data_IF_028159954743
#
_entry.id   IF_028159954743
#
_cell.length_a   1.000
_cell.length_b   1.000
_cell.length_c   1.000
_cell.angle_alpha   90.00
_cell.angle_beta   90.00
_cell.angle_gamma   90.00
#
_symmetry.space_group_name_H-M   'P 1'
#
loop_
_entity.id
_entity.type
_entity.pdbx_description
1 polymer ?
#
# COMPACT_ATOMS: atom_id res chain seq x y z
N UNK A 1 -33.47 69.13 27.40
CA UNK A 1 -34.62 67.86 27.30
C UNK A 1 -34.21 67.10 25.43
N UNK A 2 -33.92 65.79 25.82
CA UNK A 2 -33.67 65.04 24.24
C UNK A 2 -33.21 65.30 23.47
N UNK A 3 -32.44 64.84 22.42
CA UNK A 3 -32.25 62.84 23.38
C UNK A 3 -30.82 63.01 22.20
N UNK A 4 -29.92 62.42 22.41
CA UNK A 4 -28.94 61.25 21.82
C UNK A 4 -28.75 60.96 20.12
N UNK A 5 -27.77 61.70 19.53
CA UNK A 5 -27.07 61.09 18.88
C UNK A 5 -26.55 59.31 18.44
N UNK A 6 -27.60 59.10 17.08
CA UNK A 6 -27.12 57.23 17.15
C UNK A 6 -25.43 56.77 17.25
N UNK A 7 -25.52 56.49 17.87
CA UNK A 7 -23.78 55.87 17.61
C UNK A 7 -24.17 54.66 17.24
N UNK A 8 -24.05 54.50 15.97
CA UNK A 8 -23.70 53.31 15.21
C UNK A 8 -22.38 52.57 15.68
N UNK A 9 -22.46 51.86 16.49
CA UNK A 9 -21.85 50.80 16.84
C UNK A 9 -21.32 49.86 16.19
N UNK A 10 -20.38 49.81 14.96
CA UNK A 10 -19.78 49.19 13.95
C UNK A 10 -19.36 47.91 14.74
N UNK A 11 -20.58 46.67 14.66
CA UNK A 11 -19.61 45.24 14.78
C UNK A 11 -18.66 44.84 13.74
N UNK A 12 -17.72 45.01 13.40
CA UNK A 12 -16.64 44.58 12.84
C UNK A 12 -16.13 43.33 13.58
N UNK A 13 -17.34 42.62 13.11
CA UNK A 13 -17.35 40.86 13.47
C UNK A 13 -15.98 40.61 12.46
N UNK A 14 -14.96 40.36 13.36
CA UNK A 14 -13.84 39.76 12.76
C UNK A 14 -14.31 38.49 12.33
N UNK A 15 -14.92 38.32 11.22
CA UNK A 15 -14.21 36.83 10.28
C UNK A 15 -13.20 36.44 10.19
N UNK A 16 -12.23 35.77 11.52
CA UNK A 16 -11.53 34.84 11.31
C UNK A 16 -11.92 33.73 10.20
N UNK A 17 -11.84 34.19 9.43
CA UNK A 17 -12.24 33.05 7.92
C UNK A 17 -11.10 32.45 8.18
N UNK A 18 -11.00 31.41 9.58
CA UNK A 18 -9.91 29.98 9.39
C UNK A 18 -9.70 29.79 7.94
N UNK A 19 -8.76 29.98 7.13
CA UNK A 19 -8.42 29.91 5.62
C UNK A 19 -8.18 28.47 5.97
N UNK A 20 -8.93 27.80 5.17
CA UNK A 20 -9.31 26.50 4.84
C UNK A 20 -7.82 26.21 4.74
N UNK A 21 -6.98 25.16 4.75
CA UNK A 21 -6.24 24.79 4.16
C UNK A 21 -6.10 23.86 3.14
N UNK A 22 -5.27 24.44 2.18
CA UNK A 22 -5.52 23.92 0.53
C UNK A 22 -5.54 22.52 0.81
N UNK A 23 -7.08 21.62 0.05
CA UNK A 23 -7.16 20.70 0.71
C UNK A 23 -5.63 19.61 -0.20
N UNK A 24 -5.75 18.64 0.75
CA UNK A 24 -4.47 18.00 -0.42
C UNK A 24 -4.71 17.39 -1.69
N UNK A 25 -3.87 17.59 -2.66
CA UNK A 25 -4.15 16.93 -4.13
C UNK A 25 -3.81 15.12 -4.01
N UNK A 26 -4.45 14.75 -4.52
CA UNK A 26 -4.02 12.71 -4.65
C UNK A 26 -4.13 12.74 -5.90
N UNK A 27 -2.80 12.13 -6.60
CA UNK A 27 -2.78 11.30 -7.84
C UNK A 27 -1.90 10.06 -7.74
N UNK A 28 -2.60 8.97 -8.79
CA UNK A 28 -2.38 7.55 -8.83
C UNK A 28 -1.75 6.77 -9.72
N UNK A 29 -0.31 6.54 -9.73
CA UNK A 29 0.42 5.92 -11.20
C UNK A 29 0.85 4.63 -10.41
N UNK A 30 0.79 3.83 -12.10
CA UNK A 30 1.05 2.19 -12.13
C UNK A 30 2.01 2.24 -13.32
N UNK A 31 2.47 1.28 -13.96
CA UNK A 31 3.09 1.25 -14.91
C UNK A 31 2.84 1.19 -16.04
N UNK A 32 1.24 1.05 -16.09
CA UNK A 32 0.80 1.59 -17.32
C UNK A 32 0.80 3.02 -18.00
N UNK A 33 1.29 3.87 -16.49
CA UNK A 33 1.12 5.30 -16.97
C UNK A 33 2.42 5.81 -16.18
N UNK A 34 3.29 5.23 -16.14
CA UNK A 34 5.09 5.82 -15.87
C UNK A 34 5.27 6.63 -16.42
N UNK A 35 5.30 6.97 -17.61
CA UNK A 35 5.73 8.34 -18.61
C UNK A 35 4.38 9.69 -18.08
N UNK A 36 3.54 9.73 -17.57
CA UNK A 36 3.15 10.58 -17.06
C UNK A 36 3.48 10.99 -15.55
N UNK A 37 4.08 10.04 -14.76
CA UNK A 37 4.78 10.30 -13.45
C UNK A 37 6.21 10.93 -14.10
N UNK A 38 6.82 10.42 -14.28
CA UNK A 38 7.69 10.57 -15.26
C UNK A 38 7.91 12.53 -15.55
N UNK A 39 6.58 12.47 -16.51
CA UNK A 39 6.32 14.10 -17.03
C UNK A 39 6.13 14.92 -15.76
N UNK A 40 5.62 14.94 -14.64
CA UNK A 40 5.54 15.44 -13.50
C UNK A 40 6.86 15.94 -12.74
N UNK A 41 7.44 14.65 -12.41
CA UNK A 41 8.74 14.48 -11.39
C UNK A 41 9.71 14.68 -12.41
N UNK A 42 10.79 15.84 -11.66
CA UNK A 42 12.06 15.79 -11.93
C UNK A 42 13.59 15.34 -11.16
N UNK A 43 12.70 15.15 -10.15
CA UNK A 43 13.92 14.43 -8.80
C UNK A 43 14.09 12.93 -8.61
N UNK A 44 12.61 12.29 -8.87
CA UNK A 44 13.22 10.56 -9.14
C UNK A 44 12.16 10.34 -10.25
N UNK A 45 12.44 9.20 -10.84
CA UNK A 45 11.52 8.10 -11.95
C UNK A 45 10.63 7.41 -10.82
N UNK A 46 9.81 7.01 -11.96
CA UNK A 46 8.43 5.70 -11.55
C UNK A 46 9.72 5.14 -10.97
N UNK A 47 10.99 4.19 -11.50
CA UNK A 47 12.03 3.16 -11.09
C UNK A 47 12.62 3.75 -10.04
N UNK A 48 12.67 3.82 -9.67
CA UNK A 48 13.12 4.85 -8.65
C UNK A 48 13.50 3.56 -7.51
N UNK A 49 15.11 3.66 -7.41
CA UNK A 49 15.73 2.33 -6.15
C UNK A 49 15.40 0.68 -6.85
N UNK A 50 14.80 0.54 -8.36
CA UNK A 50 14.63 -0.45 -8.55
C UNK A 50 15.45 -1.46 -8.75
N UNK A 51 16.54 -0.96 -8.09
CA UNK A 51 18.15 -2.65 -7.86
C UNK A 51 17.24 -3.25 -6.72
N UNK A 52 17.64 -1.89 -5.84
CA UNK A 52 16.99 -2.41 -4.28
C UNK A 52 15.85 -2.99 -4.22
N UNK A 53 14.72 -2.14 -4.69
CA UNK A 53 13.33 -2.58 -3.96
C UNK A 53 12.54 -3.71 -4.74
N UNK A 54 13.22 -3.95 -5.82
CA UNK A 54 12.67 -4.39 -7.25
C UNK A 54 11.72 -3.64 -8.12
N UNK A 55 10.12 -4.09 -8.94
CA UNK A 55 9.84 -3.08 -9.51
C UNK A 55 8.52 -2.70 -9.06
N UNK A 56 8.29 -1.22 -9.27
CA UNK A 56 7.71 -0.31 -8.91
C UNK A 56 6.44 -1.18 -9.12
N UNK A 57 4.71 -1.03 -8.48
CA UNK A 57 3.66 -1.59 -8.81
C UNK A 57 2.78 0.05 -9.03
N UNK A 58 2.98 0.56 -7.75
CA UNK A 58 2.27 1.91 -7.73
C UNK A 58 2.74 3.22 -7.11
N UNK A 59 2.91 4.03 -7.40
CA UNK A 59 3.09 5.40 -6.61
C UNK A 59 1.57 6.40 -6.60
N UNK A 60 1.59 6.55 -5.08
CA UNK A 60 0.72 7.85 -4.82
C UNK A 60 1.20 8.93 -4.32
N UNK A 61 1.10 10.16 -5.24
CA UNK A 61 1.33 11.02 -5.34
C UNK A 61 0.45 12.30 -4.41
N UNK A 62 0.91 12.97 -3.21
CA UNK A 62 0.14 13.50 -2.74
C UNK A 62 1.05 15.27 -3.05
N UNK A 63 0.30 16.50 -3.27
CA UNK A 63 1.00 17.34 -2.78
C UNK A 63 -0.01 18.17 -1.88
N UNK A 64 0.23 19.01 -1.04
CA UNK A 64 -0.62 19.78 0.08
C UNK A 64 0.38 20.74 0.47
N UNK A 65 -0.25 21.85 1.59
CA UNK A 65 0.45 22.89 2.52
C UNK A 65 1.25 22.35 3.10
N UNK A 66 1.64 21.00 3.97
CA UNK A 66 2.66 20.66 4.30
C UNK A 66 3.75 20.25 3.43
N UNK A 67 3.46 20.14 2.12
CA UNK A 67 4.79 19.77 0.95
C UNK A 67 4.16 18.57 -0.04
N UNK A 68 5.23 17.73 -0.36
CA UNK A 68 4.86 17.17 -1.45
C UNK A 68 5.16 15.58 -1.24
N UNK A 69 4.31 14.55 -0.98
CA UNK A 69 5.11 13.05 -0.86
C UNK A 69 4.61 12.45 -1.79
N UNK A 70 6.05 11.46 -2.16
CA UNK A 70 5.54 10.14 -3.04
C UNK A 70 5.08 8.96 -2.16
N UNK A 71 4.58 8.44 -1.95
CA UNK A 71 4.02 6.84 -1.32
C UNK A 71 4.34 5.64 -2.77
N UNK A 72 5.81 5.39 -2.57
CA UNK A 72 6.10 3.99 -3.70
C UNK A 72 5.71 2.61 -3.11
N UNK A 73 5.20 1.91 -3.50
CA UNK A 73 4.79 0.56 -3.78
C UNK A 73 5.64 -0.42 -4.67
N UNK A 74 6.47 -1.15 -4.05
CA UNK A 74 7.34 -2.12 -4.69
C UNK A 74 7.54 -3.59 -4.45
N UNK A 75 7.72 -4.62 -5.62
CA UNK A 75 7.50 -5.84 -5.36
C UNK A 75 9.47 -6.65 -6.03
N UNK A 76 9.50 -7.34 -5.23
CA UNK A 76 11.10 -7.54 -5.77
C UNK A 76 10.98 -9.39 -5.70
N UNK A 77 10.50 -9.44 -7.25
CA UNK A 77 10.98 -11.36 -7.07
C UNK A 77 12.01 -11.72 -6.94
N UNK A 78 11.98 -12.77 -6.44
CA UNK A 78 13.13 -13.53 -6.10
C UNK A 78 13.36 -15.02 -6.47
N UNK A 79 11.71 -15.40 -6.75
CA UNK A 79 11.80 -16.63 -7.71
C UNK A 79 10.64 -16.73 -8.21
N UNK A 80 10.87 -17.24 -9.16
CA UNK A 80 9.03 -17.16 -10.13
C UNK A 80 9.28 -18.80 -10.65
N UNK A 81 8.02 -19.90 -9.68
CA UNK A 81 8.27 -20.95 -10.03
C UNK A 81 6.47 -21.39 -10.91
N UNK A 82 6.30 -22.48 -11.95
CA UNK A 82 5.42 -22.37 -12.31
C UNK A 82 4.90 -24.11 -12.20
N UNK A 83 3.58 -24.65 -12.31
CA UNK A 83 3.20 -25.70 -12.13
C UNK A 83 2.01 -25.84 -13.44
N UNK A 84 2.62 -26.89 -14.18
CA UNK A 84 1.83 -27.15 -15.93
C UNK A 84 0.60 -28.32 -15.34
N UNK A 85 0.18 -28.02 -15.40
CA UNK A 85 -0.67 -29.39 -15.50
C UNK A 85 -1.66 -30.03 -16.41
N UNK A 86 -0.83 -31.05 -17.22
CA UNK A 86 -1.12 -32.20 -18.18
C UNK A 86 -2.35 -33.11 -17.62
N UNK A 87 -3.43 -33.90 -18.48
CA UNK A 87 -4.28 -34.63 -18.02
C UNK A 87 -3.63 -35.86 -16.88
N UNK A 88 -2.53 -35.77 -16.97
CA UNK A 88 -2.02 -37.52 -16.48
C UNK A 88 -0.73 -36.93 -15.06
N UNK A 89 0.13 -36.02 -15.64
CA UNK A 89 0.87 -35.05 -14.81
C UNK A 89 0.90 -34.30 -14.90
N UNK A 90 1.85 -33.31 -13.94
CA UNK A 90 2.05 -32.06 -13.68
C UNK A 90 3.84 -32.15 -14.28
N UNK A 91 4.10 -31.07 -14.78
CA UNK A 91 5.37 -30.53 -14.74
C UNK A 91 5.61 -29.19 -13.95
N UNK A 92 6.90 -29.44 -13.14
CA UNK A 92 7.25 -28.09 -12.02
C UNK A 92 8.50 -27.53 -12.95
N UNK A 93 8.25 -26.58 -13.39
CA UNK A 93 8.89 -24.77 -13.89
C UNK A 93 9.91 -23.91 -13.03
N UNK A 94 10.76 -23.39 -12.64
CA UNK A 94 11.21 -22.59 -12.40
C UNK A 94 12.01 -21.77 -13.63
N UNK A 95 11.63 -20.25 -12.98
CA UNK A 95 12.24 -18.88 -14.25
C UNK A 95 13.36 -18.89 -13.87
N UNK A 96 14.42 -18.78 -14.94
CA UNK A 96 15.71 -18.42 -14.60
C UNK A 96 15.99 -17.12 -15.14
N UNK A 97 15.84 -16.06 -14.16
CA UNK A 97 16.12 -15.00 -14.62
C UNK A 97 17.26 -14.20 -15.02
N UNK A 98 18.02 -15.06 -15.50
CA UNK A 98 19.44 -14.37 -16.29
C UNK A 98 19.13 -14.88 -17.56
N UNK A 99 18.80 -16.02 -17.91
CA UNK A 99 18.63 -16.31 -19.31
C UNK A 99 16.96 -16.35 -19.95
N UNK A 100 16.38 -15.71 -18.76
CA UNK A 100 14.79 -15.12 -19.37
C UNK A 100 14.50 -16.40 -19.74
N UNK A 101 14.37 -17.78 -19.09
CA UNK A 101 14.09 -18.66 -20.00
C UNK A 101 13.42 -20.00 -18.65
N UNK A 102 11.79 -20.95 -18.78
CA UNK A 102 12.19 -21.63 -18.12
C UNK A 102 12.52 -22.94 -17.86
N UNK A 103 13.07 -23.90 -16.67
CA UNK A 103 13.81 -24.37 -16.61
C UNK A 103 12.79 -25.67 -15.99
N UNK A 104 12.75 -27.07 -16.38
CA UNK A 104 12.15 -28.02 -15.90
C UNK A 104 13.12 -27.88 -14.27
N UNK A 105 12.42 -28.54 -12.69
CA UNK A 105 12.88 -28.52 -11.86
C UNK A 105 13.33 -29.65 -11.53
N UNK A 106 14.29 -30.27 -10.92
CA UNK A 106 15.35 -31.70 -10.52
C UNK A 106 13.97 -32.66 -10.36
N UNK A 107 13.26 -32.34 -9.48
CA UNK A 107 12.00 -33.36 -9.26
C UNK A 107 10.82 -33.54 -9.86
N UNK A 108 10.87 -32.86 -10.87
CA UNK A 108 9.34 -32.71 -11.54
C UNK A 108 9.19 -33.46 -12.42
N UNK A 109 8.34 -34.32 -12.76
CA UNK A 109 8.08 -35.07 -13.92
C UNK A 109 8.40 -34.97 -15.07
N UNK A 110 8.80 -35.42 -15.95
CA UNK A 110 8.91 -35.29 -17.31
C UNK A 110 7.68 -34.79 -18.41
N UNK A 111 7.73 -33.62 -19.36
CA UNK A 111 7.08 -33.33 -20.22
C UNK A 111 6.35 -34.76 -21.00
N UNK A 112 5.21 -34.84 -20.87
CA UNK A 112 3.87 -35.67 -21.55
C UNK A 112 5.02 -35.58 -23.38
N UNK A 113 4.19 -36.15 -24.03
CA UNK A 113 3.98 -36.43 -25.53
C UNK A 113 4.24 -35.06 -26.22
N UNK A 114 4.58 -33.96 -26.96
CA UNK A 114 3.94 -32.89 -27.69
C UNK A 114 3.08 -32.81 -28.02
N UNK A 115 1.57 -33.64 -28.46
CA UNK A 115 0.67 -34.01 -28.52
C UNK A 115 -0.55 -33.59 -27.93
N UNK A 116 0.40 -33.80 -26.35
CA UNK A 116 -0.24 -33.30 -24.91
C UNK A 116 -0.44 -32.13 -24.43
N UNK A 117 -1.96 -31.49 -24.77
CA UNK A 117 -2.14 -30.02 -24.40
C UNK A 117 -2.10 -29.38 -22.85
N UNK A 118 -1.36 -28.89 -22.46
CA UNK A 118 -1.80 -28.50 -20.82
C UNK A 118 -2.86 -27.49 -20.56
N UNK A 119 -3.67 -28.24 -19.52
CA UNK A 119 -5.29 -28.04 -18.63
C UNK A 119 -5.30 -26.87 -17.98
N UNK A 120 -3.96 -26.87 -17.39
CA UNK A 120 -3.83 -25.36 -16.73
C UNK A 120 -2.33 -25.10 -16.39
N UNK A 121 -2.00 -24.02 -16.05
CA UNK A 121 -1.03 -23.60 -15.28
C UNK A 121 -0.81 -22.50 -14.40
N UNK A 122 -0.83 -22.51 -13.28
CA UNK A 122 -0.08 -21.77 -11.80
C UNK A 122 0.77 -21.66 -11.65
N UNK A 123 0.91 -20.54 -11.39
CA UNK A 123 1.83 -19.34 -11.42
C UNK A 123 2.59 -19.01 -10.27
N UNK A 124 3.83 -19.32 -9.23
CA UNK A 124 3.66 -18.63 -8.08
C UNK A 124 5.18 -17.61 -8.10
N UNK A 125 5.14 -17.11 -6.85
CA UNK A 125 6.15 -15.72 -7.01
C UNK A 125 6.98 -15.88 -5.76
N UNK A 126 7.74 -16.41 -5.09
CA UNK A 126 8.45 -15.99 -3.97
C UNK A 126 9.27 -14.12 -4.09
N UNK A 127 8.84 -13.31 -3.45
CA UNK A 127 8.59 -12.11 -3.54
C UNK A 127 8.99 -10.76 -1.95
N UNK A 128 9.58 -10.23 -2.32
CA UNK A 128 9.47 -9.18 -1.24
C UNK A 128 8.31 -8.07 -1.63
N UNK A 129 7.50 -7.50 -0.39
CA UNK A 129 7.00 -6.23 -0.76
C UNK A 129 7.77 -5.46 -0.04
N UNK A 130 7.63 -4.00 -0.65
CA UNK A 130 8.11 -2.75 -0.35
C UNK A 130 7.76 -1.64 -0.39
N UNK A 131 7.01 -0.79 0.39
CA UNK A 131 6.72 0.43 0.67
C UNK A 131 7.09 1.89 1.39
N UNK A 132 7.15 3.06 0.45
CA UNK A 132 8.49 3.64 0.51
C UNK A 132 7.53 5.04 0.71
N UNK A 133 7.86 6.07 2.18
CA UNK A 133 7.68 7.47 1.91
C UNK A 133 8.58 8.26 1.90
N UNK A 134 8.72 9.36 0.96
CA UNK A 134 9.64 10.25 0.70
C UNK A 134 8.94 11.64 0.66
N UNK A 135 9.49 12.50 0.71
CA UNK A 135 9.24 13.87 1.40
C UNK A 135 9.80 14.59 0.25
N UNK A 136 9.60 15.30 -0.59
CA UNK A 136 10.34 16.26 -1.13
C UNK A 136 10.79 17.71 -0.47
N UNK A 137 11.61 17.87 -0.22
CA UNK A 137 12.66 18.96 0.54
C UNK A 137 14.12 19.72 -0.22
N UNK A 138 13.52 20.85 -0.56
CA UNK A 138 14.41 21.90 -1.21
C UNK A 138 15.14 21.52 -2.55
N UNK A 139 14.64 20.54 -3.52
CA UNK A 139 14.91 20.27 -4.69
C UNK A 139 15.69 18.39 -4.85
N UNK A 140 15.26 18.11 -3.36
CA UNK A 140 15.74 16.60 -3.73
C UNK A 140 14.69 15.83 -2.43
N UNK A 141 14.58 14.67 -2.34
CA UNK A 141 13.91 13.88 -1.83
C UNK A 141 14.72 13.48 -0.30
N UNK A 142 13.58 12.94 1.10
CA UNK A 142 14.01 12.54 1.98
C UNK A 142 13.31 11.16 2.25
N UNK A 143 14.09 10.20 2.00
CA UNK A 143 13.36 8.82 2.63
C UNK A 143 12.27 9.14 4.05
N UNK A 144 11.22 8.93 4.14
CA UNK A 144 10.55 9.35 5.50
C UNK A 144 10.50 7.74 6.32
N UNK A 145 10.12 6.74 5.55
CA UNK A 145 9.79 5.65 5.90
C UNK A 145 9.85 4.47 4.89
N UNK A 146 10.22 2.95 5.51
CA UNK A 146 10.53 2.22 4.80
C UNK A 146 10.14 1.10 5.93
N UNK A 147 8.71 0.62 4.99
CA UNK A 147 7.94 -0.43 5.16
C UNK A 147 8.61 -2.30 4.29
N UNK A 148 8.68 -2.85 5.27
CA UNK A 148 9.28 -4.33 4.38
C UNK A 148 8.40 -5.60 4.61
N UNK A 149 7.62 -6.17 4.04
CA UNK A 149 7.45 -7.79 4.27
C UNK A 149 7.84 -8.70 3.42
N UNK A 150 8.67 -9.84 3.52
CA UNK A 150 9.21 -10.95 3.01
C UNK A 150 8.32 -11.96 3.10
N UNK A 151 7.99 -11.89 1.68
CA UNK A 151 7.06 -13.94 1.41
C UNK A 151 8.34 -14.99 1.13
N UNK A 152 7.90 -16.42 1.56
CA UNK A 152 8.68 -17.24 1.31
C UNK A 152 8.04 -18.16 0.42
N UNK A 153 8.25 -19.25 0.82
CA UNK A 153 7.99 -20.93 -0.05
C UNK A 153 5.78 -20.83 0.09
N UNK A 154 5.68 -20.37 1.64
CA UNK A 154 4.68 -21.04 1.99
C UNK A 154 3.76 -19.52 2.41
N UNK A 155 4.41 -18.34 2.24
CA UNK A 155 3.83 -17.12 2.59
C UNK A 155 3.43 -16.27 1.62
N UNK A 156 2.72 -15.82 0.49
CA UNK A 156 2.94 -14.67 -0.37
C UNK A 156 2.18 -12.99 -0.50
N UNK A 157 2.68 -12.45 0.67
CA UNK A 157 2.82 -11.07 0.73
C UNK A 157 1.79 -9.79 -0.60
N UNK A 158 0.74 -9.52 -0.13
CA UNK A 158 0.16 -8.57 -1.60
C UNK A 158 -0.46 -7.55 -0.87
N UNK A 159 -0.18 -6.43 -1.75
CA UNK A 159 -0.50 -5.20 -1.52
C UNK A 159 -2.16 -5.59 -1.73
N UNK A 160 -3.28 -4.82 -1.11
CA UNK A 160 -4.41 -4.53 -1.16
C UNK A 160 -4.02 -3.14 -2.24
N UNK A 161 -4.09 -3.00 -3.26
CA UNK A 161 -3.88 -1.14 -3.68
C UNK A 161 -5.05 -0.56 -3.91
N UNK A 162 -6.30 -1.07 -3.72
CA UNK A 162 -7.73 -0.07 -3.73
C UNK A 162 -7.50 0.68 -2.34
N UNK A 163 -7.17 0.21 -1.13
CA UNK A 163 -7.05 0.34 0.29
C UNK A 163 -5.48 0.79 0.40
N UNK A 164 -4.95 1.07 -0.46
CA UNK A 164 -3.37 1.81 -0.34
C UNK A 164 -3.80 3.09 -0.96
N UNK A 165 -3.57 4.20 0.30
CA UNK A 165 -4.15 5.59 -0.52
C UNK A 165 -3.22 6.30 0.75
N UNK A 166 -2.88 7.57 -0.09
CA UNK A 166 -2.75 9.11 0.92
C UNK A 166 -4.14 9.96 1.00
N UNK A 167 -4.16 10.13 2.57
CA UNK A 167 -5.93 11.31 2.89
C UNK A 167 -5.40 12.46 3.55
N UNK A 168 -6.43 13.16 3.87
CA UNK A 168 -6.37 13.79 5.27
C UNK A 168 -7.66 13.61 5.63
N UNK A 169 -7.80 12.60 6.35
CA UNK A 169 -9.11 12.25 7.77
C UNK A 169 -9.67 13.04 8.41
N UNK A 170 -8.85 14.07 8.95
CA UNK A 170 -8.99 14.50 9.66
C UNK A 170 -9.19 16.10 9.47
N UNK A 171 -8.72 16.09 8.24
CA UNK A 171 -8.86 18.09 7.92
C UNK A 171 -7.60 18.78 8.32
N UNK A 172 -6.70 18.00 8.68
CA UNK A 172 -5.58 19.33 9.30
C UNK A 172 -4.50 19.73 8.25
N UNK A 173 -4.75 19.33 7.20
CA UNK A 173 -4.00 19.74 6.32
C UNK A 173 -2.83 19.04 5.75
N UNK A 174 -2.41 17.95 6.50
CA UNK A 174 -1.45 16.89 7.16
C UNK A 174 -2.20 15.44 6.39
N UNK A 175 -1.03 14.79 5.50
CA UNK A 175 -1.48 13.72 5.02
C UNK A 175 -1.18 12.43 5.96
N UNK A 176 -1.81 11.78 5.97
CA UNK A 176 -2.19 10.31 6.15
C UNK A 176 -1.86 9.26 5.40
N UNK A 177 -0.98 8.42 5.66
CA UNK A 177 -0.70 7.10 4.77
C UNK A 177 -0.98 5.88 4.93
N UNK A 178 -1.95 5.00 4.07
CA UNK A 178 -2.99 3.82 4.59
C UNK A 178 -2.27 3.02 3.39
N UNK A 179 -1.39 1.85 4.42
CA UNK A 179 -1.24 0.28 3.62
C UNK A 179 -1.92 -0.46 4.05
N UNK A 180 -2.74 -1.03 2.74
CA UNK A 180 -3.15 -2.44 3.64
C UNK A 180 -2.69 -3.69 2.72
N UNK A 181 -2.05 -4.81 3.02
CA UNK A 181 -1.90 -5.84 3.07
C UNK A 181 -2.20 -6.99 3.31
N UNK A 182 -2.37 -7.91 2.41
CA UNK A 182 -2.54 -9.60 3.04
C UNK A 182 -1.55 -10.68 2.28
N UNK A 183 -1.23 -11.60 2.99
CA UNK A 183 -0.42 -13.07 2.80
C UNK A 183 -1.79 -13.91 2.51
N UNK A 184 -1.62 -14.55 1.11
CA UNK A 184 -1.77 -15.80 0.77
C UNK A 184 -1.16 -16.88 1.39
N UNK A 185 -1.09 -18.11 1.66
CA UNK A 185 -0.80 -19.31 2.08
C UNK A 185 -0.89 -20.78 1.36
N UNK A 186 -0.05 -21.54 1.48
CA UNK A 186 -0.37 -22.75 1.47
C UNK A 186 -1.47 -23.27 1.60
N UNK A 187 -3.07 -22.26 2.22
CA UNK A 187 -4.31 -23.30 2.62
C UNK A 187 -4.30 -23.88 3.86
N UNK A 188 -3.42 -24.05 4.45
CA UNK A 188 -3.78 -24.23 5.94
C UNK A 188 -3.99 -23.26 7.04
N UNK A 189 -3.41 -22.47 6.87
CA UNK A 189 -3.68 -20.98 7.76
C UNK A 189 -4.58 -19.92 6.89
N UNK A 190 -5.33 -19.08 7.10
CA UNK A 190 -5.56 -17.71 7.09
C UNK A 190 -4.81 -16.86 7.31
N UNK A 191 -4.12 -15.87 6.63
CA UNK A 191 -2.92 -15.18 7.32
C UNK A 191 -4.29 -13.74 7.19
N UNK A 192 -3.56 -13.01 8.17
CA UNK A 192 -4.35 -11.42 8.73
C UNK A 192 -4.40 -10.42 7.55
N UNK A 193 -5.13 -9.96 7.31
CA UNK A 193 -5.27 -8.38 6.70
C UNK A 193 -4.81 -7.37 7.49
N UNK A 194 -3.72 -6.60 7.49
CA UNK A 194 -2.72 -5.79 8.20
C UNK A 194 -2.95 -4.55 7.46
N UNK A 195 -3.85 -3.54 8.34
CA UNK A 195 -3.19 -2.03 7.72
C UNK A 195 -2.65 -1.36 8.96
N UNK A 196 -1.64 -0.55 7.87
CA UNK A 196 -0.84 -0.28 8.44
C UNK A 196 -1.38 1.85 8.24
N UNK A 197 -1.03 2.42 8.89
CA UNK A 197 -1.63 4.12 8.64
C UNK A 197 0.15 4.80 9.41
N UNK A 198 0.50 5.68 7.94
CA UNK A 198 1.39 5.81 9.06
C UNK A 198 0.93 7.94 8.82
N UNK A 199 1.26 8.49 10.37
CA UNK A 199 0.47 9.80 10.51
C UNK A 199 1.46 10.19 11.04
N UNK A 200 1.48 11.72 10.96
CA UNK A 200 2.25 12.71 11.61
C UNK A 200 2.04 13.03 13.28
N UNK A 201 3.25 12.87 14.12
CA UNK A 201 3.09 13.12 15.67
C UNK A 201 4.59 14.18 15.70
N UNK A 202 3.80 14.75 16.61
CA UNK A 202 5.41 15.84 16.79
C UNK A 202 6.78 15.80 15.45
N UNK A 203 5.96 16.06 14.28
CA UNK A 203 6.80 15.96 12.81
C UNK A 203 7.87 15.13 12.67
N UNK A 204 7.29 13.54 12.75
CA UNK A 204 7.59 12.28 12.53
C UNK A 204 6.53 11.62 12.10
N UNK A 205 6.63 11.20 11.17
CA UNK A 205 5.63 9.63 11.06
C UNK A 205 5.94 8.74 11.75
N UNK A 206 4.55 8.54 12.63
CA UNK A 206 4.47 7.38 13.40
C UNK A 206 3.34 6.46 12.65
N UNK A 207 4.09 5.05 12.97
CA UNK A 207 3.34 3.74 12.49
C UNK A 207 2.27 3.47 13.54
N UNK A 208 0.65 3.14 13.08
CA UNK A 208 -0.41 2.74 14.00
C UNK A 208 -0.68 1.54 12.80
N UNK A 209 -0.88 0.67 14.01
CA UNK A 209 -1.21 -0.60 12.96
C UNK A 209 -3.15 -1.40 13.65
N UNK A 210 -3.65 -1.77 12.48
CA UNK A 210 -4.68 -2.76 12.97
C UNK A 210 -4.44 -4.03 11.95
N UNK A 211 -4.77 -5.17 12.68
CA UNK A 211 -4.89 -6.61 12.35
C UNK A 211 -5.87 -7.59 12.59
N UNK A 212 -6.49 -7.68 11.24
CA UNK A 212 -7.98 -8.41 11.25
C UNK A 212 -7.67 -9.74 11.03
N UNK A 213 -8.37 -10.76 12.22
CA UNK A 213 -8.12 -12.37 11.72
C UNK A 213 -9.09 -13.15 11.38
N UNK A 214 -9.19 -13.44 10.37
CA UNK A 214 -10.11 -14.33 9.77
C UNK A 214 -10.22 -16.27 10.50
N UNK A 215 -11.66 -16.21 10.40
CA UNK A 215 -11.33 -17.68 10.83
C UNK A 215 -10.86 -18.94 9.82
N UNK A 216 -10.20 -19.72 10.26
CA UNK A 216 -9.05 -20.75 9.32
C UNK A 216 -9.53 -22.15 9.28
N UNK A 217 -11.00 -22.25 9.53
CA UNK A 217 -11.64 -23.43 9.39
C UNK A 217 -11.78 -23.97 10.79
N UNK A 218 -10.98 -23.93 11.93
CA UNK A 218 -11.18 -24.45 13.45
C UNK A 218 -12.40 -23.86 14.02
N UNK A 219 -13.19 -24.59 14.73
CA UNK A 219 -14.81 -24.49 15.28
C UNK A 219 -14.32 -23.03 16.29
N UNK A 220 -13.27 -22.79 17.19
CA UNK A 220 -12.87 -21.43 17.53
C UNK A 220 -12.27 -20.58 17.07
N UNK A 221 -11.86 -20.47 15.96
CA UNK A 221 -11.50 -19.22 14.88
C UNK A 221 -12.43 -18.26 14.86
N UNK A 222 -12.58 -17.18 15.49
CA UNK A 222 -13.20 -15.75 15.50
C UNK A 222 -13.17 -14.74 14.15
N UNK A 223 -13.61 -14.06 13.84
CA UNK A 223 -13.16 -12.80 13.19
C UNK A 223 -12.96 -12.21 14.22
N UNK A 224 -11.66 -11.53 14.60
CA UNK A 224 -11.38 -10.15 15.56
C UNK A 224 -10.97 -9.21 15.04
N UNK A 225 -10.71 -8.21 15.60
CA UNK A 225 -9.56 -6.74 15.05
C UNK A 225 -8.88 -6.65 16.14
N UNK A 226 -7.46 -6.74 16.16
CA UNK A 226 -6.48 -6.30 17.14
C UNK A 226 -6.03 -5.02 16.76
N UNK A 227 -6.03 -3.70 17.44
CA UNK A 227 -5.85 -2.64 17.38
C UNK A 227 -4.39 -2.42 18.49
N UNK A 228 -3.29 -1.86 17.79
CA UNK A 228 -2.13 -1.46 18.66
C UNK A 228 -2.32 -0.16 19.65
N UNK A 229 -1.32 0.38 20.27
CA UNK A 229 -1.29 1.47 21.08
C UNK A 229 -1.26 2.92 20.33
N UNK A 230 -0.47 2.70 19.19
CA UNK A 230 -0.78 4.03 18.64
C UNK A 230 -2.07 4.13 17.38
N UNK A 231 -2.77 3.36 17.22
CA UNK A 231 -3.91 3.30 16.38
C UNK A 231 -4.97 3.33 17.09
N UNK A 232 -5.28 3.33 18.13
CA UNK A 232 -5.71 3.48 19.74
C UNK A 232 -5.84 5.16 19.53
N UNK A 233 -4.55 6.25 19.33
CA UNK A 233 -4.37 7.16 19.64
C UNK A 233 -4.71 8.31 18.49
N UNK A 234 -4.75 7.35 17.56
CA UNK A 234 -5.32 8.47 16.19
C UNK A 234 -6.48 8.90 16.52
N UNK A 235 -6.68 10.22 15.54
CA UNK A 235 -8.04 11.09 15.30
C UNK A 235 -8.96 9.96 15.15
N UNK A 236 -10.19 10.17 15.42
CA UNK A 236 -11.56 9.68 15.25
C UNK A 236 -11.97 8.90 13.77
N UNK A 237 -11.91 10.67 13.02
CA UNK A 237 -12.27 10.13 11.58
C UNK A 237 -10.62 9.20 10.84
N UNK A 238 -9.78 9.46 10.91
CA UNK A 238 -8.70 8.29 10.63
C UNK A 238 -8.88 6.66 11.14
N UNK A 239 -9.68 6.87 12.19
CA UNK A 239 -9.64 5.50 12.69
C UNK A 239 -11.46 4.74 12.04
N UNK A 240 -12.13 6.09 12.05
CA UNK A 240 -13.32 5.41 11.14
C UNK A 240 -13.02 4.89 9.71
N UNK A 241 -12.15 5.54 9.17
CA UNK A 241 -11.32 5.07 7.52
C UNK A 241 -11.14 3.55 7.74
N UNK A 242 -9.70 3.71 8.71
CA UNK A 242 -9.19 2.49 9.21
C UNK A 242 -10.08 1.42 9.28
N UNK A 243 -11.09 0.97 9.67
CA UNK A 243 -12.18 0.19 10.29
C UNK A 243 -13.37 -0.18 9.14
N UNK A 244 -14.03 0.75 8.53
CA UNK A 244 -14.12 0.84 7.24
C UNK A 244 -13.77 0.58 5.85
N UNK A 245 -12.38 0.53 5.98
CA UNK A 245 -11.08 -0.49 5.03
C UNK A 245 -11.15 -1.73 5.76
N UNK A 246 -10.85 -2.49 6.76
CA UNK A 246 -10.88 -3.77 7.44
C UNK A 246 -12.25 -4.46 7.22
N UNK A 247 -13.49 -3.38 7.52
CA UNK A 247 -14.56 -4.11 7.44
C UNK A 247 -15.24 -4.31 6.07
N UNK A 248 -14.40 -4.32 5.08
CA UNK A 248 -14.65 -4.47 3.35
C UNK A 248 -14.34 -5.49 3.41
N UNK A 249 -13.51 -6.43 4.20
CA UNK A 249 -13.13 -8.23 3.71
C UNK A 249 -13.38 -8.95 5.05
N UNK A 250 -14.34 -8.64 5.91
CA UNK A 250 -15.33 -9.23 6.43
C UNK A 250 -16.39 -10.22 5.52
#
# INVERSE_FOLDING_TARGET
>A
MHKNYLTILLLVVYHFSFGQLKPIEVSYFYPKNEASFNSINDVISFDYESKKYGKTTMIVHSTGTFGSFDFIFKKKILKLTRTINFKNVSVEEEYNMATKKWKTTENSNAYPPKTEQAIDTTTYSTHHLYAIILAYDHGGVVEKVLFQDFGNEIYWPEFDYKNCSISDENKDGIPEFYLTYMGNSDGLDAKPLKQIIYSFANKKLEKSKATAYFPAGNEEDTFHIEYDINWKKLHKAIQTKSQKIINQHK
#
